data_IF_224922771237
#
_entry.id   IF_224922771237
#
_cell.length_a   1.000
_cell.length_b   1.000
_cell.length_c   1.000
_cell.angle_alpha   90.00
_cell.angle_beta   90.00
_cell.angle_gamma   90.00
#
_symmetry.space_group_name_H-M   'P 1'
#
loop_
_entity.id
_entity.type
_entity.pdbx_description
1 polymer ?
#
# COMPACT_ATOMS: atom_id res chain seq x y z
N UNK A 1 5.65 -6.43 -20.31
CA UNK A 1 6.90 -5.44 -20.77
C UNK A 1 7.83 -5.98 -19.22
N UNK A 2 8.37 -6.37 -19.25
CA UNK A 2 9.57 -6.42 -17.72
C UNK A 2 10.79 -5.22 -18.02
N UNK A 3 10.55 -4.26 -17.49
CA UNK A 3 11.81 -2.97 -17.65
C UNK A 3 12.85 -2.98 -16.18
N UNK A 4 13.89 -3.80 -16.95
CA UNK A 4 14.74 -4.09 -16.12
C UNK A 4 15.57 -2.84 -15.72
N UNK A 5 15.66 -1.27 -16.45
CA UNK A 5 15.92 -0.19 -16.00
C UNK A 5 15.15 0.74 -15.91
N UNK A 6 14.77 0.97 -14.37
CA UNK A 6 14.43 2.47 -14.30
C UNK A 6 14.93 3.92 -14.93
N UNK A 7 16.11 3.90 -15.42
CA UNK A 7 17.02 4.91 -16.18
C UNK A 7 16.51 5.30 -17.48
N UNK A 8 15.67 4.24 -18.10
CA UNK A 8 15.81 4.40 -19.62
C UNK A 8 14.11 4.59 -19.78
N UNK A 9 13.15 4.80 -18.95
CA UNK A 9 11.51 5.00 -19.21
C UNK A 9 11.69 5.85 -19.44
N UNK A 10 11.07 6.09 -21.02
CA UNK A 10 10.92 7.32 -21.63
C UNK A 10 9.43 7.76 -20.66
N UNK A 11 8.53 9.22 -20.96
CA UNK A 11 8.18 9.85 -20.13
C UNK A 11 6.54 9.31 -21.33
N UNK A 12 7.01 8.74 -22.27
CA UNK A 12 5.87 8.49 -23.12
C UNK A 12 5.62 7.27 -23.19
N UNK A 13 6.37 6.32 -22.76
CA UNK A 13 5.98 4.95 -22.32
C UNK A 13 5.86 4.63 -21.03
N UNK A 14 5.88 5.61 -19.96
CA UNK A 14 5.12 5.56 -18.64
C UNK A 14 3.63 6.24 -19.39
N UNK A 15 3.30 7.21 -19.72
CA UNK A 15 2.39 7.41 -20.22
C UNK A 15 1.07 6.71 -20.71
N UNK A 16 1.85 5.91 -21.66
CA UNK A 16 0.62 4.45 -21.99
C UNK A 16 0.69 3.07 -20.73
N UNK A 17 1.21 3.43 -19.94
CA UNK A 17 1.01 2.56 -18.93
C UNK A 17 -0.59 3.34 -17.96
N UNK A 18 -1.48 2.35 -18.23
CA UNK A 18 -2.90 2.31 -17.43
C UNK A 18 -3.01 1.13 -16.75
N UNK A 19 -4.31 1.09 -15.62
CA UNK A 19 -4.50 0.49 -14.51
C UNK A 19 -4.76 -1.11 -15.51
N UNK A 20 -5.53 -1.01 -16.87
CA UNK A 20 -6.21 -1.96 -18.05
C UNK A 20 -4.78 -2.87 -18.63
N UNK A 21 -3.38 -2.09 -18.61
CA UNK A 21 -2.01 -2.38 -19.17
C UNK A 21 -1.87 -3.33 -17.72
N UNK A 22 -1.53 -2.61 -16.72
CA UNK A 22 -1.35 -3.87 -15.34
C UNK A 22 -2.06 -4.75 -15.27
N UNK A 23 -3.73 -5.21 -15.32
CA UNK A 23 -4.25 -6.06 -15.51
C UNK A 23 -3.75 -7.38 -16.57
N UNK A 24 -4.13 -6.78 -17.36
CA UNK A 24 -3.68 -7.75 -18.44
C UNK A 24 -2.14 -8.39 -18.13
N UNK A 25 -1.18 -7.57 -18.02
CA UNK A 25 0.68 -8.06 -17.39
C UNK A 25 0.09 -9.16 -16.36
N UNK A 26 -0.17 -8.69 -15.56
CA UNK A 26 -1.22 -9.30 -14.50
C UNK A 26 -1.52 -11.10 -14.62
N UNK A 27 -2.50 -11.04 -15.52
CA UNK A 27 -3.31 -11.90 -16.23
C UNK A 27 -2.30 -12.49 -17.29
N UNK A 28 -1.49 -12.22 -17.79
CA UNK A 28 -0.60 -13.37 -18.45
C UNK A 28 0.56 -14.10 -17.62
N UNK A 29 1.11 -13.06 -16.16
CA UNK A 29 2.14 -13.48 -15.48
C UNK A 29 1.27 -14.98 -14.73
N UNK A 30 0.32 -14.96 -14.27
CA UNK A 30 -0.42 -16.03 -13.60
C UNK A 30 -1.13 -17.45 -14.30
N UNK A 31 -0.78 -16.76 -15.73
CA UNK A 31 -1.11 -18.30 -16.85
C UNK A 31 0.38 -18.63 -16.87
N UNK A 32 1.40 -18.09 -16.90
CA UNK A 32 2.82 -18.41 -17.55
C UNK A 32 3.39 -19.55 -16.64
N UNK A 33 3.73 -20.73 -17.22
CA UNK A 33 4.43 -21.58 -16.67
C UNK A 33 5.89 -21.24 -16.80
N UNK A 34 6.45 -20.52 -17.46
CA UNK A 34 7.63 -20.31 -17.01
C UNK A 34 8.33 -19.45 -15.96
N UNK A 35 7.17 -18.37 -15.60
CA UNK A 35 7.79 -17.66 -14.25
C UNK A 35 7.74 -18.01 -13.07
N UNK A 36 8.12 -18.39 -11.85
CA UNK A 36 8.28 -18.70 -10.40
C UNK A 36 6.30 -19.22 -10.02
N UNK A 37 6.04 -20.05 -9.71
CA UNK A 37 5.12 -20.42 -9.06
C UNK A 37 4.64 -19.73 -8.23
N UNK A 38 5.04 -18.87 -6.90
CA UNK A 38 4.81 -17.82 -6.19
C UNK A 38 4.40 -16.44 -7.07
N UNK A 39 4.86 -16.09 -7.68
CA UNK A 39 4.70 -15.01 -8.68
C UNK A 39 3.70 -15.02 -9.16
N UNK A 40 3.19 -16.13 -9.79
CA UNK A 40 1.83 -17.06 -10.29
C UNK A 40 1.04 -16.87 -9.47
N UNK A 41 1.17 -17.32 -8.56
CA UNK A 41 0.26 -17.16 -7.56
C UNK A 41 0.05 -15.72 -7.01
N UNK A 42 0.94 -14.55 -6.55
CA UNK A 42 0.55 -13.24 -6.22
C UNK A 42 -0.11 -12.72 -7.30
N UNK A 43 0.17 -12.91 -8.96
CA UNK A 43 -0.62 -12.08 -9.67
C UNK A 43 -2.20 -12.53 -9.45
N UNK A 44 -2.24 -14.21 -9.17
CA UNK A 44 -3.95 -14.61 -9.44
C UNK A 44 -4.56 -13.63 -8.37
N UNK A 45 -3.40 -13.77 -7.01
CA UNK A 45 -4.21 -13.24 -5.95
C UNK A 45 -4.75 -12.07 -6.36
N UNK A 46 -4.01 -10.70 -6.52
CA UNK A 46 -4.36 -9.75 -7.35
C UNK A 46 -5.26 -9.31 -7.92
N UNK A 47 -5.77 -10.30 -8.94
CA UNK A 47 -6.73 -10.25 -9.87
C UNK A 47 -7.83 -11.16 -9.06
N UNK A 48 -7.95 -11.75 -8.03
CA UNK A 48 -8.82 -12.20 -7.42
C UNK A 48 -10.29 -11.74 -7.11
N UNK A 49 -11.54 -11.71 -7.13
CA UNK A 49 -12.63 -10.80 -6.89
C UNK A 49 -12.76 -11.35 -5.45
N UNK A 50 -11.55 -11.95 -4.55
CA UNK A 50 -11.76 -11.48 -3.12
C UNK A 50 -11.25 -10.10 -2.51
N UNK A 51 -11.31 -10.13 -1.47
CA UNK A 51 -11.57 -8.56 -0.96
C UNK A 51 -9.85 -8.89 -0.18
N UNK A 52 -9.08 -7.76 -0.52
CA UNK A 52 -7.45 -7.74 -0.34
C UNK A 52 -7.12 -8.40 0.80
N UNK A 53 -6.60 -8.92 0.78
CA UNK A 53 -5.27 -9.22 2.06
C UNK A 53 -5.65 -8.84 3.60
N UNK A 54 -5.57 -9.97 4.56
CA UNK A 54 -6.50 -10.05 5.70
C UNK A 54 -5.25 -9.23 6.07
N UNK A 55 -5.60 -8.04 6.90
CA UNK A 55 -4.41 -7.15 7.45
C UNK A 55 -5.01 -6.85 8.72
N UNK A 56 -3.84 -6.53 9.75
CA UNK A 56 -3.85 -6.22 11.00
C UNK A 56 -3.32 -4.85 11.21
N UNK A 57 -4.24 -3.94 11.97
CA UNK A 57 -3.66 -2.52 11.91
C UNK A 57 -2.83 -2.58 13.73
N UNK A 58 -1.78 -1.84 13.70
CA UNK A 58 -0.91 -2.01 14.76
C UNK A 58 -0.63 -0.41 15.14
N UNK A 59 -1.24 0.23 16.09
CA UNK A 59 -0.74 1.69 15.98
C UNK A 59 0.59 1.52 17.15
N UNK A 60 1.82 2.57 15.88
CA UNK A 60 3.44 2.75 16.76
C UNK A 60 4.46 2.12 15.99
N UNK A 61 5.36 2.23 16.49
CA UNK A 61 6.24 1.53 15.56
C UNK A 61 7.08 0.21 15.76
N UNK A 62 7.21 -0.32 14.23
CA UNK A 62 7.74 -1.58 13.57
C UNK A 62 7.94 -3.08 14.89
N UNK A 63 6.79 -3.42 15.24
CA UNK A 63 6.90 -4.54 16.69
C UNK A 63 8.13 -5.29 16.34
N UNK A 64 8.76 -5.06 17.46
CA UNK A 64 10.16 -5.91 17.65
C UNK A 64 10.13 -7.33 17.69
N UNK A 65 9.62 -7.59 16.22
CA UNK A 65 10.25 -9.52 17.02
C UNK A 65 8.93 -10.26 16.45
N UNK A 66 8.47 -10.76 15.19
CA UNK A 66 7.68 -11.98 15.16
C UNK A 66 8.40 -13.20 14.51
N UNK A 67 8.01 -14.05 14.85
CA UNK A 67 8.39 -15.65 14.25
C UNK A 67 8.63 -15.88 12.80
N UNK A 68 10.12 -15.92 12.44
CA UNK A 68 10.66 -16.29 11.09
C UNK A 68 9.97 -17.25 10.32
N UNK A 69 8.96 -18.08 11.18
CA UNK A 69 8.29 -19.72 10.99
C UNK A 69 6.58 -19.08 10.18
N UNK A 70 6.13 -17.94 10.62
CA UNK A 70 5.07 -17.33 9.96
C UNK A 70 5.49 -16.84 8.53
N UNK A 71 4.92 -17.30 7.43
CA UNK A 71 5.12 -16.47 6.12
C UNK A 71 4.45 -14.90 6.12
N UNK A 72 4.71 -14.66 7.01
CA UNK A 72 4.45 -13.28 7.19
C UNK A 72 5.17 -11.98 6.44
N UNK A 73 4.24 -11.48 5.57
CA UNK A 73 4.67 -10.54 4.53
C UNK A 73 4.64 -9.54 5.23
N UNK A 74 5.58 -8.76 5.69
CA UNK A 74 5.64 -7.69 6.34
C UNK A 74 5.62 -6.24 5.34
N UNK A 75 4.31 -5.93 4.84
CA UNK A 75 4.33 -4.33 3.98
C UNK A 75 3.97 -3.70 5.15
N UNK A 76 5.01 -2.71 5.68
CA UNK A 76 4.87 -1.40 6.60
C UNK A 76 4.48 -0.15 5.86
N UNK A 77 3.37 -0.21 5.82
CA UNK A 77 2.88 1.25 4.45
C UNK A 77 2.61 2.23 5.56
N UNK A 78 4.02 3.00 5.59
CA UNK A 78 4.01 4.23 6.01
C UNK A 78 3.09 5.21 5.22
N UNK A 79 1.66 5.30 5.37
CA UNK A 79 0.45 5.46 5.02
C UNK A 79 0.92 7.17 5.33
N UNK A 80 1.28 7.99 3.93
CA UNK A 80 1.28 9.40 3.75
C UNK A 80 0.34 9.97 3.40
N UNK A 81 -1.23 9.53 3.40
CA UNK A 81 -2.02 10.36 3.29
C UNK A 81 -1.78 11.66 3.77
N UNK A 82 -2.20 12.67 3.23
CA UNK A 82 -1.95 13.94 4.09
C UNK A 82 -2.64 14.07 4.83
N UNK A 83 -2.00 13.43 5.97
CA UNK A 83 -2.59 14.04 7.58
C UNK A 83 -1.96 15.61 7.47
N UNK A 84 -2.92 16.25 8.17
CA UNK A 84 -3.13 17.86 8.46
C UNK A 84 -1.50 18.16 9.09
N UNK A 85 -0.68 19.10 7.91
CA UNK A 85 0.79 19.42 8.61
C UNK A 85 0.95 20.12 9.19
N UNK A 86 -0.48 20.91 8.95
CA UNK A 86 -0.51 22.94 8.77
C UNK A 86 -0.14 23.39 7.84
N UNK A 87 -0.89 24.51 8.07
CA UNK A 87 -0.86 25.44 6.44
C UNK A 87 -2.76 25.88 6.25
N UNK A 88 -3.58 25.15 7.06
CA UNK A 88 -5.09 25.82 6.74
C UNK A 88 -4.94 27.03 7.88
N UNK A 89 -5.49 28.23 7.17
CA UNK A 89 -5.51 29.01 8.14
C UNK A 89 -7.10 29.37 8.45
N UNK A 90 -7.41 30.10 9.18
CA UNK A 90 -8.89 31.29 9.49
C UNK A 90 -8.55 32.47 9.67
N UNK A 91 -9.15 33.47 9.34
CA UNK A 91 -8.81 35.01 9.85
C UNK A 91 -9.31 34.80 10.95
N UNK A 92 -8.69 35.68 12.14
CA UNK A 92 -9.12 35.71 12.95
C UNK A 92 -9.29 36.95 13.72
N UNK A 93 -9.80 38.10 12.85
CA UNK A 93 -9.95 39.35 13.36
C UNK A 93 -9.08 40.03 11.90
N UNK A 94 -7.64 40.72 12.19
CA UNK A 94 -6.77 41.44 11.61
C UNK A 94 -5.51 40.43 11.12
N UNK A 95 -5.48 39.19 11.95
CA UNK A 95 -4.15 37.92 11.69
C UNK A 95 -4.86 36.63 10.92
N UNK A 96 -4.21 35.72 10.46
CA UNK A 96 -4.11 34.51 10.15
C UNK A 96 -3.71 33.77 11.22
N UNK A 97 -4.30 32.86 11.92
CA UNK A 97 -4.08 31.64 12.38
C UNK A 97 -4.22 30.27 11.69
N UNK A 98 -3.56 29.28 12.58
CA UNK A 98 -3.24 27.89 11.48
C UNK A 98 -4.54 27.14 12.91
N UNK A 99 -5.55 26.15 11.98
CA UNK A 99 -6.48 25.68 12.71
C UNK A 99 -6.35 25.19 13.93
N UNK A 100 -5.09 24.58 13.76
CA UNK A 100 -3.98 23.70 14.51
C UNK A 100 -4.35 24.04 16.13
N UNK A 101 -4.57 25.46 16.37
CA UNK A 101 -4.42 26.73 17.00
C UNK A 101 -5.75 26.84 17.76
N UNK A 102 -6.83 26.07 17.10
CA UNK A 102 -8.38 27.09 17.50
C UNK A 102 -8.82 25.80 17.63
N UNK A 103 -8.36 24.23 16.68
CA UNK A 103 -9.20 22.86 17.50
C UNK A 103 -8.54 22.19 17.97
N UNK A 104 -8.72 21.53 19.26
CA UNK A 104 -8.14 20.42 20.29
C UNK A 104 -8.08 19.22 19.28
N UNK A 105 -9.15 19.13 18.53
CA UNK A 105 -8.78 17.62 17.38
C UNK A 105 -8.17 17.86 16.82
N UNK A 106 -8.12 18.63 15.77
CA UNK A 106 -7.11 18.58 14.57
C UNK A 106 -5.58 18.95 15.31
N UNK A 107 -5.31 19.52 16.33
CA UNK A 107 -3.97 19.49 17.46
C UNK A 107 -3.84 18.41 17.49
N UNK A 108 -4.66 17.57 18.13
CA UNK A 108 -4.69 16.07 18.44
C UNK A 108 -4.52 15.06 16.95
N UNK A 109 -4.69 15.13 15.98
CA UNK A 109 -4.53 14.49 15.05
C UNK A 109 -3.31 14.94 14.18
N UNK A 110 -2.64 16.71 14.44
CA UNK A 110 -1.48 16.99 13.99
C UNK A 110 -0.49 15.98 14.71
N UNK A 111 -0.67 16.04 16.11
CA UNK A 111 0.82 15.36 16.83
C UNK A 111 0.29 13.99 16.41
N UNK A 112 -0.46 12.96 16.47
CA UNK A 112 -0.64 12.00 16.18
C UNK A 112 0.69 10.60 15.28
N UNK A 113 0.99 10.00 15.82
CA UNK A 113 2.43 9.39 14.59
C UNK A 113 1.40 8.43 13.85
N UNK A 114 2.78 8.13 12.59
CA UNK A 114 2.64 7.91 11.44
C UNK A 114 1.65 6.31 12.10
N UNK A 115 0.80 6.00 11.33
CA UNK A 115 -0.44 4.31 11.52
C UNK A 115 0.60 3.55 10.64
N UNK A 116 1.08 2.29 11.30
CA UNK A 116 1.85 1.22 10.46
C UNK A 116 0.49 -0.03 10.46
N UNK A 117 0.55 -0.84 8.91
CA UNK A 117 -0.11 -1.37 8.58
C UNK A 117 0.76 -3.07 8.93
N UNK A 118 0.30 -3.72 9.64
CA UNK A 118 0.82 -6.02 8.94
C UNK A 118 0.16 -6.25 8.08
N UNK A 119 0.64 -6.71 7.05
CA UNK A 119 -0.45 -7.63 6.19
C UNK A 119 -0.16 -9.21 6.64
N UNK A 120 -0.90 -10.25 6.95
CA UNK A 120 -0.82 -11.18 7.60
C UNK A 120 -1.33 -11.85 6.54
N UNK A 121 -0.19 -13.27 6.12
CA UNK A 121 -0.11 -13.88 4.71
C UNK A 121 -0.33 -15.45 5.69
N UNK A 122 -1.93 -15.54 5.33
CA UNK A 122 -2.39 -17.02 5.64
C UNK A 122 -2.26 -17.83 4.73
N UNK A 123 -2.12 -17.48 3.59
CA UNK A 123 -2.53 -18.27 1.74
C UNK A 123 -1.64 -19.66 2.29
N UNK A 124 -2.18 -20.72 2.47
CA UNK A 124 -1.69 -21.96 1.70
C UNK A 124 -2.11 -21.91 0.16
N UNK A 125 -1.39 -23.21 -0.55
CA UNK A 125 -1.78 -23.22 -1.74
C UNK A 125 -2.66 -23.67 -2.14
N UNK A 126 -3.43 -24.42 -1.00
CA UNK A 126 -4.90 -24.79 -1.86
C UNK A 126 -5.75 -23.42 -1.92
N UNK A 127 -5.99 -22.76 -1.24
CA UNK A 127 -6.98 -21.49 -1.14
C UNK A 127 -7.25 -20.72 -2.48
N UNK A 128 -5.84 -20.99 -3.24
CA UNK A 128 -6.06 -20.67 -4.58
C UNK A 128 -6.43 -20.91 -5.66
N UNK A 129 -6.84 -22.87 -5.76
CA UNK A 129 -7.52 -23.23 -6.39
C UNK A 129 -9.11 -23.44 -6.24
N UNK A 130 -9.64 -22.42 -5.76
CA UNK A 130 -11.48 -22.44 -5.74
C UNK A 130 -11.96 -21.19 -6.41
N UNK A 131 -11.76 -21.04 -7.42
CA UNK A 131 -12.55 -20.61 -8.53
C UNK A 131 -12.02 -20.77 -10.11
#
# INVERSE_FOLDING_TARGET
>A
MIINDFSKINISQYLDIEDHTIEVELKNISNNPEIPLELQNMAQLYCSNNESLPYSQIEGPEPAGQDKNARTSLVCEKKNYSSYIGGVYVSKGNELIDIRHLSRTIEESYKSDLKSYFFIDNFTSEDILIN
#
